data_IF_219661332539
#
_entry.id   IF_219661332539
#
_cell.length_a   1.000
_cell.length_b   1.000
_cell.length_c   1.000
_cell.angle_alpha   90.00
_cell.angle_beta   90.00
_cell.angle_gamma   90.00
#
_symmetry.space_group_name_H-M   'P 1'
#
loop_
_entity.id
_entity.type
_entity.pdbx_description
1 polymer ?
#
# COMPACT_ATOMS: atom_id res chain seq x y z
N UNK A 1 5.79 4.82 16.68
CA UNK A 1 5.71 5.70 15.40
C UNK A 1 6.01 5.16 13.86
N UNK A 2 4.75 5.20 12.82
CA UNK A 2 5.20 4.32 11.56
C UNK A 2 6.66 4.66 11.25
N UNK A 3 7.55 3.95 10.93
CA UNK A 3 8.90 4.24 10.23
C UNK A 3 7.73 4.75 8.53
N UNK A 4 8.62 5.39 7.98
CA UNK A 4 8.06 6.29 6.48
C UNK A 4 9.51 5.85 5.91
N UNK A 5 9.56 5.01 4.90
CA UNK A 5 10.35 4.96 4.01
C UNK A 5 10.16 5.38 2.62
N UNK A 6 10.83 6.24 2.03
CA UNK A 6 10.69 7.01 0.71
C UNK A 6 11.01 5.93 -0.62
N UNK A 7 10.11 5.60 -1.28
CA UNK A 7 10.15 4.44 -2.08
C UNK A 7 11.19 5.42 -3.20
N UNK A 8 12.00 5.17 -3.67
CA UNK A 8 13.12 5.82 -4.69
C UNK A 8 13.18 5.19 -6.41
N UNK A 9 13.09 3.44 -5.96
CA UNK A 9 12.89 3.11 -7.37
C UNK A 9 11.60 2.31 -7.29
N UNK A 10 11.01 1.94 -8.32
CA UNK A 10 9.73 0.94 -8.75
C UNK A 10 10.08 -0.42 -8.51
N UNK A 11 11.39 -0.78 -8.30
CA UNK A 11 11.37 -2.18 -8.01
C UNK A 11 11.31 -2.21 -6.34
N UNK A 12 11.37 -1.68 -5.40
CA UNK A 12 11.06 -1.22 -4.39
C UNK A 12 9.49 -1.90 -3.96
N UNK A 13 8.64 -1.66 -4.97
CA UNK A 13 6.98 -2.04 -5.12
C UNK A 13 7.05 -3.36 -5.09
N UNK A 14 6.11 -3.72 -4.03
CA UNK A 14 5.81 -4.98 -3.99
C UNK A 14 4.19 -5.42 -3.54
N UNK A 15 3.51 -6.08 -3.71
CA UNK A 15 1.69 -6.40 -3.65
C UNK A 15 1.68 -6.81 -2.08
N UNK A 16 2.55 -7.10 -1.48
CA UNK A 16 2.70 -7.46 -0.47
C UNK A 16 2.53 -6.23 0.74
N UNK A 17 3.32 -5.01 0.53
CA UNK A 17 3.51 -3.88 1.44
C UNK A 17 2.20 -2.59 1.27
N UNK A 18 2.65 -2.28 2.33
CA UNK A 18 1.54 -0.82 2.16
C UNK A 18 2.49 0.55 2.09
N UNK A 19 1.76 1.17 1.27
CA UNK A 19 2.29 2.50 0.95
C UNK A 19 1.62 3.56 1.20
N UNK A 20 2.40 4.79 2.14
CA UNK A 20 1.41 6.00 2.22
C UNK A 20 1.90 6.96 1.01
N UNK A 21 0.41 7.51 0.40
CA UNK A 21 0.90 8.71 -0.64
C UNK A 21 -0.49 9.25 -0.19
N UNK A 22 -0.12 10.87 -0.09
CA UNK A 22 -1.15 12.15 0.57
C UNK A 22 -1.80 11.76 1.18
N UNK A 23 -1.30 11.33 2.49
CA UNK A 23 -1.42 10.49 3.84
C UNK A 23 -2.62 9.85 3.41
N UNK A 24 -3.14 8.98 2.38
CA UNK A 24 -3.79 7.46 2.61
C UNK A 24 -3.12 6.91 2.39
N UNK A 25 -3.56 5.56 2.81
CA UNK A 25 -2.77 3.88 2.22
C UNK A 25 -3.13 3.69 1.13
N UNK A 26 -2.07 2.79 0.57
CA UNK A 26 -2.86 2.05 -0.85
C UNK A 26 -1.89 1.00 -0.45
N UNK A 27 -2.02 -0.08 -1.51
CA UNK A 27 -1.64 -1.10 -1.71
C UNK A 27 -0.87 -1.60 -3.20
N UNK A 28 0.11 -1.70 -3.45
CA UNK A 28 0.57 -1.40 -5.10
C UNK A 28 -0.28 -2.66 -5.85
N UNK A 29 -0.25 -2.58 -7.01
CA UNK A 29 -0.86 -3.94 -7.25
C UNK A 29 -0.32 -4.19 -8.90
N UNK A 30 -0.42 -3.32 -9.96
CA UNK A 30 0.53 -3.62 -11.03
C UNK A 30 1.22 -1.98 -11.54
N UNK A 31 2.57 -2.50 -12.24
CA UNK A 31 2.42 -1.46 -13.51
C UNK A 31 2.24 -1.56 -14.85
N UNK A 32 1.70 -0.47 -15.72
CA UNK A 32 1.73 -0.33 -16.97
C UNK A 32 2.20 0.13 -18.15
N UNK A 33 1.65 1.34 -19.33
CA UNK A 33 2.64 1.91 -19.50
C UNK A 33 3.89 1.31 -20.50
N UNK A 34 5.20 2.24 -20.77
CA UNK A 34 5.93 1.66 -21.63
C UNK A 34 7.25 2.47 -20.61
N UNK A 35 8.37 1.73 -21.04
CA UNK A 35 9.41 1.98 -19.99
C UNK A 35 9.78 3.64 -19.72
N UNK A 36 9.45 4.43 -21.25
CA UNK A 36 10.06 5.41 -21.17
C UNK A 36 8.36 6.70 -19.79
N UNK A 37 7.63 5.98 -20.12
CA UNK A 37 6.25 6.45 -19.68
C UNK A 37 5.70 5.50 -18.67
N UNK A 38 6.39 5.01 -17.34
CA UNK A 38 5.85 3.93 -16.56
C UNK A 38 4.37 4.56 -15.69
N UNK A 39 3.17 3.55 -15.83
CA UNK A 39 2.29 4.31 -14.91
C UNK A 39 2.37 2.74 -13.43
N UNK A 40 2.19 3.42 -12.57
CA UNK A 40 2.16 2.50 -11.18
C UNK A 40 0.52 2.52 -10.49
N UNK A 41 0.07 1.76 -10.47
CA UNK A 41 -1.43 1.16 -10.27
C UNK A 41 -1.53 1.10 -8.66
N UNK A 42 -2.34 1.62 -7.71
CA UNK A 42 -2.54 1.82 -6.74
C UNK A 42 -4.09 1.88 -5.96
N UNK A 43 -4.15 0.62 -4.89
CA UNK A 43 -5.39 0.22 -4.43
C UNK A 43 -5.53 0.78 -2.72
N UNK A 44 -6.57 2.28 -2.63
CA UNK A 44 -6.61 2.13 -1.30
C UNK A 44 -7.12 1.17 -0.61
N UNK A 45 -6.44 1.12 0.75
CA UNK A 45 -6.49 0.04 1.89
C UNK A 45 -8.75 -0.15 2.31
N UNK A 46 -8.81 -1.13 2.78
CA UNK A 46 -10.48 -1.07 3.18
C UNK A 46 -10.49 -0.50 4.33
N UNK A 47 -11.63 0.58 4.67
CA UNK A 47 -12.08 1.31 5.71
C UNK A 47 -11.75 2.68 5.47
N UNK A 48 -10.88 3.26 4.08
CA UNK A 48 -10.52 4.56 4.26
C UNK A 48 -11.29 5.02 3.22
N UNK A 49 -11.90 6.85 3.18
CA UNK A 49 -12.85 7.49 2.98
C UNK A 49 -12.62 7.25 1.14
N UNK A 50 -11.68 7.10 0.99
CA UNK A 50 -11.27 7.38 -0.56
C UNK A 50 -11.44 5.67 -1.06
N UNK A 51 -12.25 5.71 -2.06
CA UNK A 51 -12.19 4.04 -2.87
C UNK A 51 -11.48 4.13 -4.28
N UNK A 52 -11.12 5.52 -4.39
CA UNK A 52 -10.54 5.34 -6.25
C UNK A 52 -9.26 4.60 -6.03
N UNK A 53 -9.00 3.89 -7.12
CA UNK A 53 -7.76 3.45 -7.50
C UNK A 53 -6.91 4.35 -8.17
N UNK A 54 -5.50 4.85 -7.30
CA UNK A 54 -4.53 5.54 -7.85
C UNK A 54 -3.51 5.28 -8.53
N UNK A 55 -3.43 6.48 -9.87
CA UNK A 55 -2.30 5.90 -10.86
C UNK A 55 -1.29 7.29 -10.77
N UNK A 56 -0.15 6.83 -10.59
CA UNK A 56 1.15 7.86 -10.50
C UNK A 56 2.21 7.32 -11.41
N UNK A 57 2.80 8.17 -12.10
CA UNK A 57 4.04 8.30 -12.90
C UNK A 57 5.48 8.05 -12.03
N UNK A 58 6.36 8.17 -12.86
CA UNK A 58 7.72 7.58 -11.95
C UNK A 58 8.09 8.77 -11.07
N UNK A 59 7.81 10.51 -11.71
CA UNK A 59 8.50 11.25 -10.77
C UNK A 59 7.12 11.08 -9.52
N UNK A 60 5.99 10.93 -9.72
CA UNK A 60 5.04 11.09 -8.43
C UNK A 60 5.63 9.97 -7.58
N UNK A 61 5.58 8.75 -8.11
CA UNK A 61 6.54 7.72 -7.12
C UNK A 61 7.34 8.11 -5.96
N UNK A 62 8.35 8.89 -7.12
CA UNK A 62 9.81 8.87 -5.84
C UNK A 62 9.58 10.33 -5.10
N UNK A 63 8.33 10.85 -5.28
CA UNK A 63 8.45 12.19 -4.64
C UNK A 63 7.64 12.19 -3.30
N UNK A 64 6.57 11.70 -3.46
CA UNK A 64 5.41 10.97 -2.43
C UNK A 64 4.77 10.12 -2.32
N UNK A 65 5.48 9.02 -2.10
CA UNK A 65 5.23 7.44 -2.19
C UNK A 65 6.81 7.37 -0.90
N UNK A 66 5.62 6.83 0.27
CA UNK A 66 6.24 5.95 1.38
C UNK A 66 5.84 4.66 1.94
N UNK A 67 7.00 3.76 1.64
CA UNK A 67 7.04 2.53 2.26
C UNK A 67 6.15 2.27 3.90
N UNK A 68 5.69 1.98 4.18
CA UNK A 68 5.21 1.60 5.89
C UNK A 68 5.61 0.61 6.48
N UNK A 69 6.90 0.93 6.66
CA UNK A 69 7.55 -0.28 7.52
C UNK A 69 7.22 -0.89 8.43
N UNK A 70 6.77 -2.03 8.37
CA UNK A 70 6.30 -3.02 9.14
C UNK A 70 4.54 -3.17 9.19
N UNK A 71 4.18 -3.07 7.98
CA UNK A 71 3.09 -3.04 7.39
C UNK A 71 2.53 -3.59 6.15
N UNK A 72 2.17 -4.67 6.38
CA UNK A 72 2.02 -5.75 5.09
C UNK A 72 0.53 -5.66 5.16
N UNK A 73 0.36 -5.97 3.50
CA UNK A 73 -1.04 -5.87 3.15
C UNK A 73 -0.91 -7.65 3.09
N UNK A 74 -1.10 -8.40 4.83
CA UNK A 74 -1.68 -10.23 4.84
C UNK A 74 -2.82 -9.94 5.03
N UNK A 75 -3.79 -9.72 4.13
CA UNK A 75 -5.15 -10.16 4.12
C UNK A 75 -5.07 -11.75 4.97
N UNK A 76 -4.60 -11.97 5.95
CA UNK A 76 -5.34 -13.49 6.88
C UNK A 76 -6.40 -12.67 7.12
N UNK A 77 -7.20 -12.83 6.27
CA UNK A 77 -8.71 -12.41 7.05
C UNK A 77 -8.92 -13.57 8.35
N UNK A 78 -8.10 -13.22 9.42
CA UNK A 78 -8.68 -14.04 10.94
C UNK A 78 -9.72 -13.09 10.96
N UNK A 79 -10.98 -12.96 10.25
CA UNK A 79 -12.04 -13.31 11.42
C UNK A 79 -11.96 -13.27 12.86
N UNK A 80 -11.57 -12.31 13.77
CA UNK A 80 -11.21 -12.23 15.44
C UNK A 80 -12.83 -12.44 15.32
N UNK A 81 -14.30 -12.50 15.00
CA UNK A 81 -14.95 -13.38 15.70
C UNK A 81 -15.06 -14.59 16.21
N UNK A 82 -15.39 -14.39 17.35
CA UNK A 82 -15.35 -15.66 18.18
C UNK A 82 -13.60 -16.33 18.92
N UNK A 83 -12.64 -15.83 19.05
CA UNK A 83 -12.25 -16.03 20.70
C UNK A 83 -12.79 -15.48 21.88
N UNK A 84 -14.27 -15.89 22.38
CA UNK A 84 -14.07 -16.22 23.40
C UNK A 84 -13.96 -16.91 24.75
N UNK A 85 -12.79 -16.97 25.32
CA UNK A 85 -11.70 -17.46 26.19
C UNK A 85 -13.06 -17.58 27.35
N UNK A 86 -13.27 -18.94 27.42
CA UNK A 86 -14.72 -19.30 28.39
C UNK A 86 -13.21 -19.72 29.65
N UNK A 87 -12.93 -19.08 30.32
CA UNK A 87 -12.30 -19.01 31.91
C UNK A 87 -13.60 -19.84 32.76
N UNK A 88 -13.35 -21.36 32.79
CA UNK A 88 -13.85 -22.31 33.99
C UNK A 88 -12.92 -21.76 34.66
#
# INVERSE_FOLDING_TARGET
MNNLNIVYDSTLLTNSKVYQIDRTLYQYLYKTGTIQHPKYHFRPLAGQRKKVDLLLNYKALTTRCYEVSGMSNNASVISLESLQLSIF
#
